data_IF_324514865448
#
_entry.id   IF_324514865448
#
_cell.length_a   1.000
_cell.length_b   1.000
_cell.length_c   1.000
_cell.angle_alpha   90.00
_cell.angle_beta   90.00
_cell.angle_gamma   90.00
#
_symmetry.space_group_name_H-M   'P 1'
#
loop_
_entity.id
_entity.type
_entity.pdbx_description
1 polymer ?
#
# COMPACT_ATOMS: atom_id res chain seq x y z
N UNK A 1 -0.97 -40.30 21.15
CA UNK A 1 -2.82 -40.40 20.58
C UNK A 1 -2.59 -41.12 19.14
N UNK A 2 -1.92 -40.97 18.35
CA UNK A 2 -2.30 -41.41 16.84
C UNK A 2 -1.91 -42.96 16.80
N UNK A 3 -1.24 -43.42 17.57
CA UNK A 3 -0.66 -45.16 17.89
C UNK A 3 -1.65 -45.75 17.79
N UNK A 4 -2.61 -45.56 19.10
CA UNK A 4 -3.58 -46.35 19.23
C UNK A 4 -5.21 -46.07 19.19
N UNK A 5 -5.58 -44.65 18.78
CA UNK A 5 -6.48 -44.14 18.21
C UNK A 5 -6.69 -43.26 17.24
N UNK A 6 -6.18 -43.08 15.63
CA UNK A 6 -5.57 -41.77 15.01
C UNK A 6 -7.08 -41.47 14.60
N UNK A 7 -8.39 -42.05 14.24
CA UNK A 7 -9.50 -41.33 14.13
C UNK A 7 -9.84 -40.41 14.96
N UNK A 8 -9.97 -40.71 16.83
CA UNK A 8 -10.42 -39.36 17.57
C UNK A 8 -9.24 -38.50 17.66
N UNK A 9 -7.62 -38.50 18.01
CA UNK A 9 -7.21 -37.60 17.28
C UNK A 9 -6.96 -36.99 16.42
N UNK A 10 -7.41 -37.54 15.32
CA UNK A 10 -8.16 -36.43 14.02
C UNK A 10 -9.57 -35.24 14.31
N UNK A 11 -10.00 -36.05 14.67
CA UNK A 11 -11.47 -35.11 15.36
C UNK A 11 -11.05 -34.37 16.31
N UNK A 12 -10.45 -34.57 17.76
CA UNK A 12 -9.47 -33.61 18.46
C UNK A 12 -8.81 -32.51 17.70
N UNK A 13 -7.91 -32.87 17.14
CA UNK A 13 -7.19 -31.36 16.09
C UNK A 13 -8.01 -30.66 15.30
N UNK A 14 -8.92 -31.22 14.93
CA UNK A 14 -10.07 -30.49 13.91
C UNK A 14 -10.88 -29.84 14.60
N UNK A 15 -11.64 -30.23 15.75
CA UNK A 15 -12.35 -29.17 17.05
C UNK A 15 -11.12 -28.13 17.73
N UNK A 16 -10.16 -28.44 17.83
CA UNK A 16 -8.99 -27.46 18.38
C UNK A 16 -8.57 -26.32 17.07
N UNK A 17 -8.42 -27.16 16.12
CA UNK A 17 -8.04 -25.83 15.05
C UNK A 17 -9.46 -25.48 14.78
N UNK A 18 -10.58 -25.62 14.68
CA UNK A 18 -12.10 -24.73 14.44
C UNK A 18 -12.17 -23.76 16.04
N UNK A 19 -11.68 -23.93 16.91
CA UNK A 19 -12.13 -23.33 18.19
C UNK A 19 -11.04 -22.46 17.59
N UNK A 20 -9.66 -22.25 17.62
CA UNK A 20 -8.45 -21.60 17.26
C UNK A 20 -9.01 -20.24 16.41
N UNK A 21 -9.26 -21.29 15.23
CA UNK A 21 -9.67 -20.09 13.91
C UNK A 21 -11.04 -19.14 13.89
N UNK A 22 -11.77 -19.77 15.27
CA UNK A 22 -13.31 -18.59 15.56
C UNK A 22 -12.86 -17.63 16.38
N UNK A 23 -11.73 -18.30 17.64
CA UNK A 23 -11.35 -16.95 18.01
C UNK A 23 -10.61 -15.64 17.58
N UNK A 24 -10.02 -16.25 16.42
CA UNK A 24 -8.89 -15.19 15.58
C UNK A 24 -9.97 -14.71 14.58
N UNK A 25 -10.99 -15.16 14.08
CA UNK A 25 -11.89 -14.50 13.43
C UNK A 25 -12.73 -13.42 14.36
N UNK A 26 -13.36 -14.04 15.48
CA UNK A 26 -13.88 -12.99 16.49
C UNK A 26 -13.24 -11.89 17.12
N UNK A 27 -11.99 -12.09 17.29
CA UNK A 27 -10.86 -11.03 17.66
C UNK A 27 -10.97 -9.92 16.22
N UNK A 28 -10.72 -10.25 15.06
CA UNK A 28 -10.65 -9.59 13.84
C UNK A 28 -11.59 -9.22 13.64
N UNK A 29 -12.78 -9.27 13.63
CA UNK A 29 -14.55 -9.15 13.87
C UNK A 29 -14.17 -7.40 14.75
N UNK A 30 -14.05 -7.77 16.19
CA UNK A 30 -14.00 -6.92 17.20
C UNK A 30 -12.90 -5.79 16.75
N UNK A 31 -12.15 -5.69 16.13
CA UNK A 31 -10.53 -5.13 16.09
C UNK A 31 -10.87 -4.28 14.69
N UNK A 32 -11.39 -4.94 13.42
CA UNK A 32 -11.60 -3.82 12.36
C UNK A 32 -13.13 -3.98 11.78
N UNK A 33 -14.08 -4.36 12.68
CA UNK A 33 -15.50 -4.53 12.27
C UNK A 33 -15.95 -5.65 11.25
N UNK A 34 -15.11 -6.32 10.57
CA UNK A 34 -14.96 -7.24 9.19
C UNK A 34 -13.94 -8.62 9.78
N UNK A 35 -14.49 -9.42 9.95
CA UNK A 35 -13.60 -10.76 10.20
C UNK A 35 -12.67 -11.06 9.20
N UNK A 36 -12.96 -11.08 8.06
CA UNK A 36 -12.24 -11.51 7.21
C UNK A 36 -11.15 -10.64 6.73
N UNK A 37 -11.82 -9.47 6.35
CA UNK A 37 -10.87 -8.42 6.28
C UNK A 37 -9.90 -8.05 7.00
N UNK A 38 -10.53 -7.94 8.23
CA UNK A 38 -9.69 -7.63 9.74
C UNK A 38 -8.03 -8.93 10.21
N UNK A 39 -8.70 -10.01 9.46
CA UNK A 39 -7.32 -10.81 9.50
C UNK A 39 -6.46 -10.74 8.75
N UNK A 40 -6.53 -10.56 7.17
CA UNK A 40 -5.62 -9.83 5.88
C UNK A 40 -5.01 -8.76 6.75
N UNK A 41 -5.30 -7.31 7.35
CA UNK A 41 -5.29 -6.41 7.87
C UNK A 41 -4.19 -6.90 9.07
N UNK A 42 -4.61 -7.39 10.19
CA UNK A 42 -3.99 -7.60 10.95
C UNK A 42 -3.13 -8.81 10.38
N UNK A 43 -2.69 -8.97 9.54
CA UNK A 43 -1.31 -9.71 8.72
C UNK A 43 -0.35 -9.24 8.00
N UNK A 44 -0.99 -8.25 7.54
CA UNK A 44 -0.20 -6.82 7.07
C UNK A 44 0.19 -5.77 8.15
N UNK A 45 -0.44 -5.58 9.16
CA UNK A 45 0.76 -5.10 10.24
C UNK A 45 1.77 -5.58 10.89
N UNK A 46 1.48 -7.12 11.16
CA UNK A 46 2.03 -8.13 11.49
C UNK A 46 3.48 -7.83 10.57
N UNK A 47 3.17 -7.91 9.58
CA UNK A 47 4.55 -7.67 8.42
C UNK A 47 5.17 -6.58 8.85
N UNK A 48 4.27 -5.69 8.48
CA UNK A 48 5.04 -4.38 8.35
C UNK A 48 5.86 -4.17 9.67
N UNK A 49 5.30 -4.47 10.91
CA UNK A 49 6.30 -4.34 12.72
C UNK A 49 7.45 -5.28 12.60
N UNK A 50 7.45 -6.08 11.87
CA UNK A 50 8.61 -7.39 11.46
C UNK A 50 9.43 -7.13 10.45
N UNK A 51 9.31 -5.92 9.38
CA UNK A 51 10.46 -5.57 8.73
C UNK A 51 11.86 -4.80 9.20
N UNK A 52 12.58 -5.89 9.67
CA UNK A 52 13.80 -5.33 10.07
C UNK A 52 14.12 -4.00 9.40
N UNK A 53 14.58 -2.99 10.03
CA UNK A 53 15.03 -2.16 9.99
C UNK A 53 16.28 -1.85 9.13
N UNK A 54 17.03 -2.49 9.32
CA UNK A 54 18.83 -3.27 8.92
C UNK A 54 19.02 -2.65 7.74
N UNK A 55 19.76 -1.87 7.62
CA UNK A 55 20.78 -0.89 5.90
C UNK A 55 20.56 -2.12 4.78
N UNK A 56 20.35 -1.63 3.73
CA UNK A 56 20.60 -2.57 2.68
C UNK A 56 21.91 -2.65 2.49
N UNK A 57 22.13 -3.82 2.63
CA UNK A 57 23.64 -3.80 2.16
C UNK A 57 23.74 -3.19 0.45
N UNK A 58 24.88 -2.56 -0.11
CA UNK A 58 25.04 -2.23 -1.10
C UNK A 58 25.11 -3.37 -2.12
N UNK A 59 24.83 -4.48 -2.36
CA UNK A 59 25.09 -5.24 -2.71
C UNK A 59 23.88 -6.25 -3.18
N UNK A 60 22.92 -5.78 -2.44
CA UNK A 60 21.73 -6.44 -2.91
C UNK A 60 20.34 -5.19 -2.83
N UNK A 61 20.61 -4.41 -3.45
CA UNK A 61 19.79 -3.41 -3.73
C UNK A 61 18.53 -3.85 -4.54
N UNK A 62 17.03 -3.17 -3.91
CA UNK A 62 15.96 -3.53 -4.43
C UNK A 62 15.34 -2.53 -4.67
N UNK A 63 15.12 -2.43 -6.18
CA UNK A 63 14.42 -0.81 -6.78
C UNK A 63 12.94 -0.95 -6.33
N UNK A 64 12.72 0.12 -5.71
CA UNK A 64 10.82 0.72 -5.44
C UNK A 64 10.66 1.64 -6.28
N UNK A 65 9.33 1.33 -6.92
CA UNK A 65 9.34 2.61 -8.42
C UNK A 65 8.22 3.23 -8.22
N UNK A 66 8.04 4.49 -8.06
CA UNK A 66 7.10 5.76 -8.04
C UNK A 66 6.84 6.01 -9.53
N UNK A 67 6.22 6.08 -9.70
CA UNK A 67 5.10 6.31 -11.32
C UNK A 67 4.55 7.21 -10.99
N UNK A 68 4.76 8.37 -11.65
CA UNK A 68 3.97 9.46 -11.93
C UNK A 68 3.66 9.75 -13.14
N UNK A 69 2.23 9.29 -13.03
CA UNK A 69 1.22 9.77 -14.69
C UNK A 69 0.72 11.17 -14.66
N UNK A 70 0.77 12.03 -15.79
CA UNK A 70 -0.42 13.21 -15.75
C UNK A 70 -1.16 12.80 -16.38
N UNK A 71 -1.61 12.17 -17.31
CA UNK A 71 -2.60 11.30 -17.60
C UNK A 71 -3.03 10.03 -17.89
N UNK A 72 -4.73 9.59 -17.57
CA UNK A 72 -5.00 8.24 -18.09
C UNK A 72 -4.72 7.61 -19.42
N UNK A 73 -5.49 8.64 -20.20
CA UNK A 73 -5.77 8.39 -21.80
C UNK A 73 -4.64 8.86 -22.67
N UNK A 74 -3.19 9.51 -22.15
CA UNK A 74 -1.98 9.00 -23.22
C UNK A 74 -1.67 8.20 -23.88
N UNK A 75 -1.16 8.13 -25.30
CA UNK A 75 -0.27 6.94 -25.52
C UNK A 75 0.61 6.55 -25.01
N UNK A 76 1.30 7.99 -24.35
CA UNK A 76 2.81 7.57 -23.43
C UNK A 76 2.48 6.96 -22.28
N UNK A 77 1.23 7.12 -21.49
CA UNK A 77 0.89 6.01 -20.55
C UNK A 77 0.79 4.89 -20.41
N UNK A 78 0.64 4.24 -21.68
CA UNK A 78 0.92 2.88 -21.57
C UNK A 78 1.78 2.95 -22.04
N UNK A 79 2.84 2.92 -22.87
CA UNK A 79 4.20 2.54 -22.93
C UNK A 79 4.89 2.70 -21.51
N UNK A 80 5.17 3.71 -20.90
CA UNK A 80 5.50 3.70 -19.17
C UNK A 80 4.95 2.55 -18.53
N UNK A 81 3.41 2.38 -18.36
CA UNK A 81 2.95 1.07 -17.42
C UNK A 81 3.92 -0.36 -18.29
N UNK A 82 3.72 -0.31 -19.61
CA UNK A 82 4.52 -1.88 -19.84
C UNK A 82 5.93 -1.82 -19.49
N UNK A 83 6.75 -1.01 -19.90
CA UNK A 83 8.00 -0.71 -19.46
C UNK A 83 8.05 -1.05 -18.26
N UNK A 84 7.24 -0.18 -16.86
CA UNK A 84 7.12 -0.45 -15.63
C UNK A 84 6.93 -1.98 -15.24
N UNK A 85 6.16 -2.40 -15.62
CA UNK A 85 6.05 -3.79 -16.11
C UNK A 85 6.53 -4.75 -16.22
N UNK A 86 7.72 -4.58 -17.56
CA UNK A 86 8.65 -5.49 -17.71
C UNK A 86 10.11 -5.38 -16.85
N UNK A 87 10.15 -3.83 -16.23
CA UNK A 87 11.23 -3.58 -15.34
C UNK A 87 10.92 -4.54 -14.06
N UNK A 88 9.80 -4.73 -13.28
CA UNK A 88 9.75 -5.25 -11.94
C UNK A 88 9.48 -6.51 -12.26
N UNK A 89 8.85 -7.24 -13.66
CA UNK A 89 8.61 -8.36 -13.56
C UNK A 89 7.53 -9.27 -12.72
N UNK A 90 6.58 -8.32 -12.36
CA UNK A 90 5.50 -8.25 -10.98
C UNK A 90 5.86 -8.70 -9.62
N UNK A 91 7.51 -8.37 -9.51
CA UNK A 91 8.37 -8.61 -7.83
C UNK A 91 8.52 -6.95 -8.01
N UNK A 92 8.50 -7.06 -6.04
CA UNK A 92 8.62 -5.90 -5.15
C UNK A 92 7.69 -4.86 -5.03
N UNK A 93 7.85 -3.72 -4.87
CA UNK A 93 6.66 -3.04 -4.74
C UNK A 93 6.92 -1.46 -5.72
N UNK A 94 5.47 -1.48 -6.04
CA UNK A 94 4.96 -0.74 -7.61
C UNK A 94 4.17 0.54 -6.96
N UNK A 95 4.39 2.21 -7.27
CA UNK A 95 3.19 2.58 -6.39
C UNK A 95 3.58 3.61 -8.05
N UNK A 96 1.82 3.71 -8.16
CA UNK A 96 1.47 4.67 -9.61
C UNK A 96 0.67 5.90 -9.07
N UNK A 97 1.13 6.82 -8.89
CA UNK A 97 0.45 7.98 -8.45
C UNK A 97 -0.05 8.98 -9.78
N UNK A 98 -0.86 9.60 -9.75
CA UNK A 98 -1.52 10.73 -10.50
C UNK A 98 -2.18 11.94 -9.69
N UNK A 99 -1.84 13.70 -10.29
CA UNK A 99 -1.76 14.45 -9.84
C UNK A 99 -2.61 15.02 -10.52
N UNK A 100 -4.16 15.65 -10.06
CA UNK A 100 -4.88 16.11 -10.89
C UNK A 100 -5.12 17.43 -10.17
N UNK A 101 -5.03 19.00 -11.07
CA UNK A 101 -5.44 19.88 -10.27
C UNK A 101 -6.56 20.43 -10.20
N UNK A 102 -7.33 20.37 -9.27
CA UNK A 102 -8.86 20.79 -8.96
C UNK A 102 -8.88 21.09 -6.98
N UNK A 103 -10.58 20.75 -7.12
CA UNK A 103 -10.71 20.88 -5.48
C UNK A 103 -11.68 19.90 -4.97
N UNK A 104 -10.79 18.99 -4.39
CA UNK A 104 -11.63 17.58 -3.89
C UNK A 104 -12.93 17.58 -3.33
N UNK A 105 -13.50 18.49 -2.99
CA UNK A 105 -14.90 18.90 -2.64
C UNK A 105 -15.95 18.63 -4.02
N UNK A 106 -15.09 19.13 -5.05
CA UNK A 106 -16.25 19.39 -6.02
C UNK A 106 -15.86 18.34 -7.22
N UNK A 107 -14.34 17.29 -7.43
CA UNK A 107 -13.95 16.84 -8.49
C UNK A 107 -13.74 15.43 -7.73
N UNK A 108 -14.14 14.91 -6.22
CA UNK A 108 -14.12 13.46 -5.83
C UNK A 108 -15.04 12.58 -6.79
N UNK A 109 -15.88 12.85 -7.21
CA UNK A 109 -16.59 11.78 -8.63
C UNK A 109 -15.85 11.56 -9.40
N UNK A 110 -15.09 12.67 -10.16
CA UNK A 110 -14.10 12.14 -11.03
C UNK A 110 -12.92 11.70 -10.71
N UNK A 111 -12.28 11.92 -9.85
CA UNK A 111 -11.04 11.80 -8.85
C UNK A 111 -10.79 9.90 -9.02
N UNK A 112 -12.63 9.64 -8.53
CA UNK A 112 -12.97 7.99 -8.17
C UNK A 112 -13.11 7.20 -9.54
N UNK A 113 -13.77 8.00 -10.25
CA UNK A 113 -13.68 7.76 -11.78
C UNK A 113 -12.32 7.55 -12.51
N UNK A 114 -11.43 8.38 -12.39
CA UNK A 114 -10.00 8.52 -12.70
C UNK A 114 -9.21 7.12 -12.12
N UNK A 115 -9.63 6.90 -10.86
CA UNK A 115 -8.96 5.80 -9.71
C UNK A 115 -9.47 3.94 -10.43
N UNK A 116 -10.99 4.14 -10.67
CA UNK A 116 -11.05 3.23 -11.45
C UNK A 116 -10.08 2.73 -13.31
N UNK A 117 -10.33 3.80 -13.54
CA UNK A 117 -9.92 4.20 -14.43
C UNK A 117 -8.01 3.43 -14.94
N UNK A 118 -7.36 3.94 -13.76
CA UNK A 118 -6.02 3.35 -13.33
C UNK A 118 -6.00 2.19 -12.62
N UNK A 119 -7.07 1.49 -12.12
CA UNK A 119 -6.75 0.08 -11.79
C UNK A 119 -6.80 -0.56 -12.83
N UNK A 120 -7.75 -0.50 -13.72
CA UNK A 120 -7.82 -1.13 -14.99
C UNK A 120 -6.89 -1.08 -16.36
N UNK A 121 -6.16 -0.19 -16.17
CA UNK A 121 -4.67 0.32 -16.91
C UNK A 121 -3.51 -0.95 -15.82
N UNK A 122 -3.78 -0.61 -14.51
CA UNK A 122 -2.72 -1.67 -13.86
C UNK A 122 -2.77 -3.19 -13.95
N UNK A 123 -4.30 -3.48 -13.86
CA UNK A 123 -4.85 -5.05 -13.83
C UNK A 123 -4.60 -5.54 -15.73
N UNK A 124 -4.62 -4.37 -16.52
CA UNK A 124 -4.28 -4.68 -18.37
C UNK A 124 -2.78 -4.84 -18.38
N UNK A 125 -2.15 -4.32 -17.72
CA UNK A 125 -0.24 -4.55 -17.35
C UNK A 125 -0.03 -5.08 -16.52
N UNK A 126 -0.33 -6.09 -16.02
CA UNK A 126 -0.07 -6.80 -15.35
C UNK A 126 0.38 -6.17 -14.14
N UNK A 127 0.42 -5.14 -13.76
CA UNK A 127 1.72 -4.65 -12.56
C UNK A 127 0.64 -4.77 -11.26
N UNK A 128 1.37 -5.39 -10.47
CA UNK A 128 1.37 -5.50 -9.03
C UNK A 128 1.96 -4.36 -7.87
N UNK A 129 0.93 -3.65 -7.72
CA UNK A 129 1.48 -2.20 -7.00
C UNK A 129 -0.43 -1.88 -6.37
N UNK A 130 0.21 -0.62 -6.02
CA UNK A 130 -1.10 0.81 -5.39
C UNK A 130 -0.87 1.39 -6.46
N UNK A 131 -2.37 2.01 -7.00
CA UNK A 131 -2.38 3.00 -7.89
C UNK A 131 -3.45 4.18 -6.76
N UNK A 132 -2.36 5.40 -6.60
CA UNK A 132 -3.01 6.46 -6.03
C UNK A 132 -3.77 7.86 -6.88
N UNK A 133 -4.43 8.88 -6.65
CA UNK A 133 -5.26 9.53 -7.81
C UNK A 133 -5.26 11.05 -5.96
N UNK A 134 -4.20 11.77 -6.44
CA UNK A 134 -4.19 13.23 -5.43
C UNK A 134 -5.09 14.16 -6.31
N UNK A 135 -5.85 14.78 -6.08
CA UNK A 135 -6.04 16.08 -6.17
C UNK A 135 -5.86 16.91 -5.26
N UNK A 136 -5.34 18.11 -6.22
CA UNK A 136 -4.71 19.34 -5.75
C UNK A 136 -5.01 20.77 -6.64
N UNK A 137 -4.72 21.68 -5.42
CA UNK A 137 -4.68 23.28 -6.93
C UNK A 137 -3.58 23.35 -7.15
N UNK A 138 -2.38 22.69 -7.01
CA UNK A 138 -0.83 22.69 -7.10
C UNK A 138 -0.32 21.86 -7.80
N UNK A 139 -0.12 21.61 -8.63
CA UNK A 139 0.60 20.30 -9.58
C UNK A 139 1.63 20.09 -7.97
N UNK A 140 2.79 20.98 -8.47
CA UNK A 140 3.59 20.64 -7.64
C UNK A 140 4.00 20.59 -6.50
N UNK A 141 3.23 21.29 -5.65
CA UNK A 141 2.47 20.66 -4.50
C UNK A 141 2.13 19.11 -3.93
N UNK A 142 1.49 18.83 -4.94
CA UNK A 142 0.99 17.30 -5.11
C UNK A 142 1.85 16.33 -5.06
N UNK A 143 2.73 16.65 -6.36
CA UNK A 143 3.84 15.60 -7.03
C UNK A 143 5.02 15.53 -5.44
N UNK A 144 5.49 16.94 -4.64
CA UNK A 144 6.34 17.18 -3.76
C UNK A 144 5.59 16.31 -2.64
N UNK A 145 4.22 16.40 -2.74
CA UNK A 145 4.09 15.43 -1.58
C UNK A 145 3.87 13.87 -2.02
N UNK A 146 3.19 13.61 -3.27
CA UNK A 146 3.61 12.26 -3.34
C UNK A 146 5.01 11.34 -3.05
N UNK A 147 6.42 12.36 -3.70
CA UNK A 147 7.12 11.96 -3.39
C UNK A 147 7.96 11.69 -2.03
N UNK A 148 7.32 12.90 -1.32
CA UNK A 148 7.77 12.54 0.46
C UNK A 148 7.19 11.67 0.81
N UNK A 149 5.92 11.11 0.74
CA UNK A 149 4.84 9.92 1.29
C UNK A 149 5.40 8.76 0.76
N UNK A 150 5.99 8.64 -0.58
CA UNK A 150 6.37 7.54 -0.93
C UNK A 150 7.94 7.36 -0.54
N UNK A 151 8.76 8.42 -0.36
CA UNK A 151 9.86 8.15 0.34
C UNK A 151 9.81 8.06 1.83
N UNK A 152 8.77 8.53 2.66
CA UNK A 152 8.68 8.45 4.66
C UNK A 152 8.51 6.24 4.62
N UNK A 153 8.11 5.83 3.42
CA UNK A 153 8.22 4.38 3.47
C UNK A 153 9.25 3.70 3.60
N UNK A 154 10.61 4.64 2.65
CA UNK A 154 11.81 3.71 2.20
C UNK A 154 12.80 4.15 3.37
N UNK A 155 12.71 5.54 3.54
CA UNK A 155 13.35 6.26 4.11
C UNK A 155 13.55 5.90 5.60
N UNK A 156 12.57 5.14 6.23
CA UNK A 156 12.85 4.84 7.52
C UNK A 156 13.29 3.54 7.71
N UNK A 157 13.71 2.51 6.43
CA UNK A 157 14.19 1.29 6.41
C UNK A 157 15.62 1.77 6.03
N UNK A 158 16.61 3.12 5.01
CA UNK A 158 17.46 2.89 4.00
C UNK A 158 18.62 3.87 4.99
N UNK A 159 18.41 5.08 5.85
CA UNK A 159 19.44 5.79 6.39
C UNK A 159 19.00 6.36 8.16
N UNK A 160 19.37 5.22 8.64
CA UNK A 160 20.16 5.59 10.04
C UNK A 160 20.63 6.71 10.56
N UNK A 161 21.44 6.95 9.65
CA UNK A 161 22.37 7.76 9.85
C UNK A 161 22.64 9.38 8.97
N UNK A 162 21.06 9.56 9.10
CA UNK A 162 20.93 11.42 8.74
C UNK A 162 20.34 11.94 9.84
N UNK A 163 20.47 12.17 10.93
CA UNK A 163 19.58 12.65 11.68
C UNK A 163 19.14 13.97 10.82
N UNK A 164 19.39 14.54 10.13
CA UNK A 164 19.05 15.92 9.42
C UNK A 164 17.97 15.81 8.26
N UNK A 165 17.68 14.36 7.79
CA UNK A 165 16.19 14.61 7.09
C UNK A 165 15.20 13.66 7.73
N UNK A 166 15.12 14.42 9.04
CA UNK A 166 13.74 14.07 9.04
C UNK A 166 12.63 14.40 8.35
N UNK A 167 11.81 14.02 7.77
CA UNK A 167 10.59 14.53 6.94
C UNK A 167 9.33 15.78 8.26
N UNK A 168 9.97 16.81 7.92
CA UNK A 168 9.58 18.46 8.54
C UNK A 168 8.06 18.38 8.44
N UNK A 169 6.99 17.29 8.72
CA UNK A 169 5.94 17.29 8.05
C UNK A 169 4.99 18.14 9.77
N UNK A 170 5.23 19.92 8.59
CA UNK A 170 4.30 20.21 9.71
C UNK A 170 3.35 21.28 8.29
N UNK A 171 2.25 21.11 9.01
CA UNK A 171 0.90 22.05 7.88
C UNK A 171 0.02 21.27 7.27
N UNK A 172 -0.83 20.78 8.15
CA UNK A 172 -2.46 20.78 7.61
C UNK A 172 -3.25 20.58 8.12
N UNK A 173 -3.16 20.70 9.49
CA UNK A 173 -3.99 20.61 10.66
C UNK A 173 -4.25 22.38 11.25
N UNK A 174 -4.23 23.23 11.05
CA UNK A 174 -3.99 24.41 11.32
C UNK A 174 -5.38 25.36 10.91
N UNK A 175 -6.29 25.24 9.77
CA UNK A 175 -6.85 26.06 9.03
C UNK A 175 -8.95 25.39 9.21
N UNK A 176 -9.09 24.98 10.13
CA UNK A 176 -10.42 24.41 10.39
C UNK A 176 -11.19 24.81 11.64
N UNK A 177 -10.15 25.41 11.97
CA UNK A 177 -10.35 26.04 13.77
C UNK A 177 -10.79 27.63 13.95
N UNK A 178 -11.29 28.74 12.52
CA UNK A 178 -11.53 29.78 12.33
C UNK A 178 -12.62 29.83 11.82
N UNK A 179 -13.85 29.73 12.11
CA UNK A 179 -15.29 29.89 11.87
C UNK A 179 -16.37 29.22 12.90
#
# INVERSE_FOLDING_TARGET
MFISAWHFALVAIFIGAAVYKYIEYAGAEKEWGDGIRGLGLSAARFALLNVDPKPQHSRNWRPQLLVLLENTDSPNTHGMLSFVSQLKAGKGLTLVAMCTEGEFARDAEQAAAQQRNLDTLMKKNKIKGFGDILVTEHIMEGVSCLVQLAFAVVIFTLFPQFPYLKPRIYYLEGEVMLQ
#
